data_IF_454656863403
#
_entry.id   IF_454656863403
#
_cell.length_a   1.000
_cell.length_b   1.000
_cell.length_c   1.000
_cell.angle_alpha   90.00
_cell.angle_beta   90.00
_cell.angle_gamma   90.00
#
_symmetry.space_group_name_H-M   'P 1'
#
loop_
_entity.id
_entity.type
_entity.pdbx_description
1 polymer ?
#
# COMPACT_ATOMS: atom_id res chain seq x y z
N UNK A 1 -16.07 54.42 -22.34
CA UNK A 1 -16.65 53.27 -22.63
C UNK A 1 -15.77 51.76 -22.53
N UNK A 2 -16.00 51.31 -21.21
CA UNK A 2 -15.96 49.88 -21.31
C UNK A 2 -14.24 49.16 -21.88
N UNK A 3 -13.22 49.23 -21.22
CA UNK A 3 -12.41 47.88 -21.32
C UNK A 3 -12.76 46.60 -21.13
N UNK A 4 -12.44 45.57 -21.62
CA UNK A 4 -11.80 44.38 -20.89
C UNK A 4 -10.28 44.07 -21.44
N UNK A 5 -9.67 44.17 -20.67
CA UNK A 5 -8.41 43.83 -20.76
C UNK A 5 -8.20 42.05 -19.91
N UNK A 6 -8.00 41.69 -21.00
CA UNK A 6 -7.96 39.75 -20.38
C UNK A 6 -6.82 39.42 -19.83
N UNK A 7 -6.94 39.44 -18.45
CA UNK A 7 -6.58 38.47 -17.89
C UNK A 7 -6.41 37.18 -17.30
N UNK A 8 -5.19 36.30 -17.94
CA UNK A 8 -5.35 34.90 -17.73
C UNK A 8 -4.87 34.47 -16.74
N UNK A 9 -5.93 34.57 -15.67
CA UNK A 9 -5.32 33.73 -13.76
C UNK A 9 -4.77 32.22 -14.69
N UNK A 10 -3.64 32.33 -14.96
CA UNK A 10 -2.77 30.65 -14.69
C UNK A 10 -2.42 30.24 -13.39
N UNK A 11 -3.84 29.78 -12.61
CA UNK A 11 -3.75 29.37 -11.11
C UNK A 11 -2.87 27.76 -11.52
N UNK A 12 -1.68 27.97 -10.87
CA UNK A 12 -0.90 27.24 -10.40
C UNK A 12 -1.55 26.26 -9.38
N UNK A 13 -1.83 25.35 -9.65
CA UNK A 13 -2.68 24.12 -8.54
C UNK A 13 -1.37 23.97 -8.10
N UNK A 14 -0.81 24.37 -6.84
CA UNK A 14 0.41 23.60 -5.98
C UNK A 14 -0.35 22.47 -5.61
N UNK A 15 -0.19 21.42 -6.39
CA UNK A 15 -0.11 20.00 -5.66
C UNK A 15 0.80 20.10 -4.78
N UNK A 16 0.22 20.07 -3.24
CA UNK A 16 1.40 19.14 -2.46
C UNK A 16 1.84 18.27 -3.35
N UNK A 17 3.22 17.80 -3.42
CA UNK A 17 4.14 16.57 -3.76
C UNK A 17 4.16 16.19 -2.71
N UNK A 18 3.15 15.06 -1.71
CA UNK A 18 3.49 14.46 -0.78
C UNK A 18 4.80 13.79 -1.38
N UNK A 19 6.33 13.73 -0.70
CA UNK A 19 7.46 12.46 -0.92
C UNK A 19 6.86 11.48 -1.09
N UNK A 20 7.06 10.55 -2.37
CA UNK A 20 6.49 9.43 -2.55
C UNK A 20 7.42 8.70 -1.52
N UNK A 21 6.17 7.77 -0.64
CA UNK A 21 6.94 6.13 -0.22
C UNK A 21 6.84 5.54 -0.53
N UNK A 22 8.38 5.13 -0.69
CA UNK A 22 8.58 3.63 -1.88
C UNK A 22 7.71 2.59 -0.84
N UNK A 23 7.45 1.46 -1.24
CA UNK A 23 7.51 -0.02 -0.79
C UNK A 23 8.45 -0.50 -0.49
N UNK A 24 8.53 -1.10 0.82
CA UNK A 24 9.17 -2.04 1.53
C UNK A 24 9.66 -3.40 0.89
N UNK A 25 11.07 -3.92 0.99
CA UNK A 25 11.07 -4.92 0.49
C UNK A 25 12.70 -4.88 -1.02
N UNK A 26 12.99 -5.76 -1.79
CA UNK A 26 13.98 -6.08 -2.57
C UNK A 26 13.85 -4.80 -3.51
N UNK A 27 14.79 -4.21 -3.85
CA UNK A 27 14.95 -3.18 -5.19
C UNK A 27 16.26 -3.21 -5.80
N UNK A 28 15.97 -4.00 -7.11
CA UNK A 28 16.84 -3.85 -8.02
C UNK A 28 17.31 -3.06 -9.37
N UNK A 29 18.13 -3.30 -10.04
CA UNK A 29 18.45 -2.71 -11.46
C UNK A 29 18.10 -4.01 -12.83
N UNK A 30 16.42 -3.60 -13.45
CA UNK A 30 16.51 -5.14 -14.14
C UNK A 30 17.85 -5.43 -15.33
N UNK A 31 18.54 -3.97 -15.55
CA UNK A 31 19.58 -3.92 -16.02
C UNK A 31 21.10 -4.91 -16.01
N UNK A 32 21.08 -4.78 -14.90
CA UNK A 32 22.05 -5.32 -13.93
C UNK A 32 21.70 -6.61 -13.18
N UNK A 33 22.15 -8.02 -13.45
CA UNK A 33 21.83 -8.94 -12.76
C UNK A 33 22.74 -9.00 -11.37
N UNK A 34 22.43 -9.60 -10.23
CA UNK A 34 23.27 -10.26 -9.33
C UNK A 34 23.46 -9.74 -7.92
N UNK A 35 22.39 -8.29 -8.28
CA UNK A 35 22.56 -6.81 -6.72
C UNK A 35 21.50 -6.36 -6.87
N UNK A 36 21.29 -5.73 -5.72
CA UNK A 36 19.70 -5.04 -5.32
C UNK A 36 20.09 -4.65 -3.74
N UNK A 37 18.73 -3.90 -3.57
CA UNK A 37 18.36 -3.77 -2.04
C UNK A 37 17.70 -3.28 -1.06
N UNK A 38 17.71 -4.68 -0.36
CA UNK A 38 16.22 -4.61 0.87
C UNK A 38 16.27 -3.06 1.50
N UNK A 39 14.94 -2.70 1.37
CA UNK A 39 14.42 -1.30 1.68
C UNK A 39 13.78 -1.64 2.93
N UNK A 40 13.60 -0.77 3.40
CA UNK A 40 12.44 -0.86 4.79
C UNK A 40 12.42 0.51 4.98
N UNK A 41 11.09 0.78 5.36
CA UNK A 41 10.79 2.22 6.14
C UNK A 41 9.83 2.19 7.07
N UNK A 42 9.42 2.46 8.12
CA UNK A 42 9.15 2.39 9.72
C UNK A 42 8.79 3.88 10.33
N UNK A 43 8.05 4.42 10.48
CA UNK A 43 8.38 5.42 11.23
C UNK A 43 9.03 6.80 10.74
N UNK A 44 9.05 7.24 9.44
CA UNK A 44 10.35 8.28 9.02
C UNK A 44 11.44 7.69 8.97
N UNK A 45 11.73 6.10 9.94
CA UNK A 45 13.55 5.97 9.07
C UNK A 45 13.39 5.04 8.35
N UNK A 46 14.39 4.79 7.58
CA UNK A 46 14.46 4.13 6.35
C UNK A 46 16.35 2.99 6.45
N UNK A 47 15.80 2.14 7.06
CA UNK A 47 17.09 0.82 6.66
C UNK A 47 17.27 0.21 5.36
N UNK A 48 18.45 0.58 4.79
CA UNK A 48 19.01 0.25 4.16
C UNK A 48 19.77 -1.17 3.96
N UNK A 49 19.73 -2.15 3.09
CA UNK A 49 21.02 -3.28 2.83
C UNK A 49 21.58 -3.44 1.57
N UNK A 50 22.45 -3.80 1.02
CA UNK A 50 22.83 -4.04 -0.18
C UNK A 50 24.46 -5.02 -0.15
N UNK A 51 24.25 -5.77 -0.84
CA UNK A 51 25.88 -6.58 -1.40
C UNK A 51 26.41 -6.23 -2.47
N UNK A 52 27.69 -6.24 -2.72
CA UNK A 52 28.34 -5.45 -3.75
C UNK A 52 29.51 -7.17 -3.85
N UNK A 53 30.02 -7.25 -4.70
CA UNK A 53 31.33 -8.09 -4.99
C UNK A 53 32.71 -7.07 -5.06
N UNK A 54 33.65 -7.54 -4.07
CA UNK A 54 35.41 -7.12 -4.82
C UNK A 54 35.13 -7.81 -5.41
N UNK A 55 36.97 -7.54 -6.03
CA UNK A 55 37.55 -7.58 -7.33
C UNK A 55 37.96 -9.22 -7.29
N UNK A 56 37.62 -9.66 -5.99
CA UNK A 56 38.40 -11.13 -6.06
C UNK A 56 36.73 -12.12 -6.28
N UNK A 57 35.84 -11.45 -6.56
CA UNK A 57 34.63 -11.95 -6.43
C UNK A 57 34.06 -12.13 -4.99
N UNK A 58 34.30 -11.58 -3.77
CA UNK A 58 33.80 -12.02 -2.97
C UNK A 58 33.08 -10.91 -2.22
N UNK A 59 31.59 -11.32 -1.88
CA UNK A 59 30.73 -10.69 -1.39
C UNK A 59 31.00 -9.52 -0.07
N UNK A 60 30.43 -8.17 -0.49
CA UNK A 60 30.81 -6.87 0.53
C UNK A 60 29.31 -6.62 1.46
N UNK A 61 29.34 -6.74 2.36
CA UNK A 61 27.87 -6.18 2.77
C UNK A 61 28.29 -4.72 3.31
N UNK A 62 26.84 -3.59 2.84
CA UNK A 62 26.80 -2.56 2.96
C UNK A 62 25.50 -2.40 4.10
N UNK A 63 25.26 -1.65 4.66
CA UNK A 63 24.02 -1.24 5.74
C UNK A 63 23.71 0.30 5.94
N UNK A 64 22.93 1.01 5.90
CA UNK A 64 22.89 2.84 6.39
C UNK A 64 21.24 3.04 7.09
N UNK A 65 21.31 3.56 7.11
CA UNK A 65 19.85 4.44 7.74
C UNK A 65 20.04 5.74 7.82
N UNK A 66 18.57 6.51 7.43
CA UNK A 66 18.36 7.53 7.54
C UNK A 66 17.21 7.69 8.36
N UNK A 67 16.89 8.74 8.71
CA UNK A 67 15.51 9.60 9.87
C UNK A 67 15.40 10.72 9.08
N UNK A 68 14.06 10.63 9.53
CA UNK A 68 13.01 12.34 9.23
C UNK A 68 12.94 12.27 7.37
N UNK A 69 12.35 10.79 6.95
CA UNK A 69 12.56 10.53 5.49
C UNK A 69 11.11 11.34 5.45
N UNK A 70 11.00 12.08 4.24
CA UNK A 70 9.67 12.52 4.03
C UNK A 70 9.43 14.12 4.74
N UNK A 71 10.79 14.52 4.92
CA UNK A 71 10.44 16.61 4.98
C UNK A 71 10.77 16.38 3.58
N UNK A 72 10.44 17.86 2.84
CA UNK A 72 10.29 18.47 1.37
C UNK A 72 10.80 18.22 0.41
N UNK A 73 12.07 17.55 0.76
CA UNK A 73 13.42 16.65 0.15
C UNK A 73 12.82 15.48 -0.66
N UNK A 74 13.49 15.38 -1.62
CA UNK A 74 12.49 14.33 -2.52
C UNK A 74 13.96 13.44 -2.84
N UNK A 75 15.12 13.46 -1.85
CA UNK A 75 16.37 13.23 -1.68
C UNK A 75 16.89 12.21 -0.68
N UNK A 76 17.28 11.28 -0.87
CA UNK A 76 17.77 10.69 1.11
C UNK A 76 19.22 10.27 1.15
N UNK A 77 19.79 10.58 1.66
CA UNK A 77 21.38 10.53 1.76
C UNK A 77 22.10 9.57 2.53
N UNK A 78 22.32 8.24 2.36
CA UNK A 78 22.57 7.53 3.30
C UNK A 78 24.31 7.34 3.10
N UNK A 79 24.69 7.53 4.62
CA UNK A 79 25.78 6.85 5.16
C UNK A 79 26.08 5.30 4.94
N UNK A 80 26.89 4.55 4.08
CA UNK A 80 27.04 3.33 4.05
C UNK A 80 28.33 2.62 5.13
N UNK A 81 27.87 2.06 6.12
CA UNK A 81 28.79 1.23 6.39
C UNK A 81 28.94 0.00 6.44
N UNK A 82 30.17 -0.90 5.98
CA UNK A 82 30.50 -2.47 5.72
C UNK A 82 30.60 -2.81 6.59
N UNK A 83 30.12 -4.09 7.07
CA UNK A 83 29.85 -5.37 7.78
C UNK A 83 31.16 -6.18 7.22
N UNK A 84 32.08 -6.65 8.42
CA UNK A 84 33.39 -7.63 8.43
C UNK A 84 33.09 -8.64 9.65
N UNK A 85 33.57 -9.28 9.29
CA UNK A 85 34.18 -10.56 11.03
C UNK A 85 33.04 -11.01 11.19
N UNK A 86 32.07 -11.09 10.29
CA UNK A 86 30.65 -11.52 10.87
C UNK A 86 30.17 -12.85 11.18
N UNK A 87 29.27 -13.59 12.41
CA UNK A 87 28.98 -14.73 12.77
C UNK A 87 28.88 -15.80 11.54
N UNK A 88 29.24 -17.25 11.52
CA UNK A 88 29.12 -18.04 10.78
C UNK A 88 28.87 -19.35 11.05
N UNK A 89 27.77 -20.29 10.68
CA UNK A 89 27.28 -21.67 10.80
C UNK A 89 28.01 -22.26 12.37
N UNK A 90 29.30 -22.16 12.92
CA UNK A 90 29.65 -22.86 13.31
C UNK A 90 30.12 -21.80 14.85
N UNK A 91 29.94 -21.01 14.58
CA UNK A 91 31.05 -19.87 15.43
C UNK A 91 30.30 -18.69 15.47
N UNK A 92 29.55 -18.15 16.20
CA UNK A 92 28.80 -16.95 16.85
C UNK A 92 29.17 -15.80 18.26
N UNK A 93 30.43 -16.48 18.57
CA UNK A 93 31.09 -15.29 19.43
C UNK A 93 32.01 -14.79 18.36
N UNK A 94 31.60 -13.31 17.98
CA UNK A 94 32.14 -12.56 16.61
C UNK A 94 31.77 -11.46 17.15
N UNK A 95 32.83 -10.11 17.54
CA UNK A 95 32.08 -8.44 17.36
C UNK A 95 32.12 -8.32 15.88
N UNK A 96 31.37 -8.12 15.32
CA UNK A 96 30.99 -7.49 14.06
C UNK A 96 31.57 -6.20 13.88
N UNK A 97 32.99 -6.07 13.00
CA UNK A 97 33.34 -5.03 12.19
C UNK A 97 32.32 -3.92 11.88
N UNK A 98 32.42 -3.12 11.76
CA UNK A 98 31.38 -1.81 10.99
C UNK A 98 32.38 -0.48 10.67
N UNK A 99 32.61 -0.48 9.72
CA UNK A 99 33.44 0.80 9.57
C UNK A 99 32.55 2.08 8.24
N UNK A 100 32.43 3.00 8.95
CA UNK A 100 32.36 3.74 7.46
C UNK A 100 32.82 3.61 6.45
N UNK A 101 32.36 4.49 5.20
CA UNK A 101 32.87 3.90 3.51
C UNK A 101 32.70 4.84 3.10
N UNK A 102 33.21 6.10 2.94
CA UNK A 102 32.82 7.75 2.77
C UNK A 102 32.75 7.63 0.91
N UNK A 103 33.31 6.90 0.68
CA UNK A 103 33.22 6.77 -1.05
C UNK A 103 31.57 5.69 -1.24
N UNK A 104 31.00 4.85 -0.42
CA UNK A 104 29.64 4.73 -0.65
C UNK A 104 28.91 5.41 -0.16
N UNK A 105 29.29 6.57 0.11
CA UNK A 105 27.92 7.40 0.44
C UNK A 105 26.73 7.57 -0.43
N UNK A 106 25.80 7.61 -0.43
CA UNK A 106 24.66 7.07 -1.74
C UNK A 106 23.74 7.74 -1.28
N UNK A 107 22.63 8.47 -2.55
CA UNK A 107 21.61 9.63 -2.31
C UNK A 107 20.48 8.49 -3.16
N UNK A 108 19.18 8.22 -2.22
CA UNK A 108 18.48 7.51 -3.14
C UNK A 108 17.41 8.90 -3.93
N UNK A 109 16.84 8.51 -4.58
CA UNK A 109 15.28 9.60 -4.69
C UNK A 109 14.33 8.78 -5.10
N UNK A 110 12.82 8.34 -4.93
CA UNK A 110 11.51 7.73 -5.27
C UNK A 110 11.19 8.55 -6.41
N UNK A 111 10.59 8.04 -7.39
CA UNK A 111 9.91 8.62 -8.19
C UNK A 111 8.32 7.90 -7.76
N UNK A 112 7.99 6.99 -7.73
CA UNK A 112 7.02 6.41 -7.09
C UNK A 112 6.82 5.60 -6.41
N UNK A 113 5.60 4.52 -5.64
CA UNK A 113 6.23 3.59 -5.01
C UNK A 113 7.13 2.36 -5.26
N UNK A 114 7.07 2.42 -6.66
CA UNK A 114 8.12 1.06 -7.21
C UNK A 114 8.90 1.41 -8.10
N UNK A 115 9.45 2.62 -8.82
CA UNK A 115 10.46 3.46 -9.06
C UNK A 115 11.46 4.13 -8.32
N UNK A 116 12.89 3.73 -8.71
CA UNK A 116 13.50 5.18 -8.34
C UNK A 116 15.06 4.87 -8.87
N UNK A 117 15.77 5.89 -7.84
CA UNK A 117 17.22 6.13 -8.51
C UNK A 117 18.15 5.66 -6.75
N UNK A 118 19.23 5.29 -6.97
CA UNK A 118 20.28 5.65 -6.25
C UNK A 118 21.46 5.55 -6.87
N UNK A 119 21.96 6.80 -6.11
CA UNK A 119 23.65 7.44 -6.78
C UNK A 119 24.74 7.05 -5.79
N UNK A 120 25.40 6.01 -6.45
CA UNK A 120 26.15 5.34 -5.74
C UNK A 120 27.61 5.59 -6.33
N UNK A 121 28.90 6.01 -5.75
CA UNK A 121 30.01 6.23 -6.38
C UNK A 121 30.26 6.84 -7.51
N UNK A 122 29.11 8.53 -7.67
CA UNK A 122 28.75 9.08 -8.79
C UNK A 122 28.65 8.59 -9.63
N UNK A 123 27.54 7.66 -9.58
CA UNK A 123 27.16 6.76 -10.92
C UNK A 123 25.55 6.77 -10.53
N UNK A 124 24.78 7.19 -11.15
CA UNK A 124 22.92 7.24 -11.30
C UNK A 124 22.78 5.74 -11.63
N UNK A 125 21.87 5.33 -11.23
CA UNK A 125 21.54 3.48 -11.12
C UNK A 125 20.08 3.66 -10.99
N UNK A 126 19.19 3.32 -11.83
CA UNK A 126 17.69 3.39 -11.90
C UNK A 126 17.33 2.10 -11.25
N UNK A 127 16.13 1.63 -10.07
CA UNK A 127 16.15 0.72 -9.73
C UNK A 127 14.77 0.56 -9.39
N UNK A 128 14.08 -0.35 -9.24
CA UNK A 128 12.19 -0.80 -9.36
C UNK A 128 12.38 -1.84 -8.37
N UNK A 129 11.04 -1.58 -7.72
CA UNK A 129 10.87 -2.72 -6.39
C UNK A 129 10.53 -4.18 -7.45
N UNK A 130 11.29 -5.19 -6.73
CA UNK A 130 11.00 -6.04 -7.15
C UNK A 130 10.17 -7.57 -6.65
N UNK A 131 9.22 -7.95 -7.45
CA UNK A 131 8.35 -8.61 -6.75
C UNK A 131 8.49 -10.05 -7.27
N UNK A 132 8.54 -11.18 -6.40
CA UNK A 132 8.93 -12.24 -6.04
C UNK A 132 7.30 -13.30 -6.68
N UNK A 133 6.69 -12.88 -6.45
CA UNK A 133 5.27 -13.80 -6.33
C UNK A 133 3.70 -12.54 -6.40
N UNK A 134 4.05 -11.18 -5.86
CA UNK A 134 3.36 -10.38 -5.75
C UNK A 134 3.03 -9.32 -6.91
N UNK A 135 2.04 -9.32 -7.07
CA UNK A 135 1.70 -8.01 -8.60
C UNK A 135 1.25 -6.81 -7.67
N UNK A 136 1.63 -5.88 -8.43
CA UNK A 136 1.56 -4.18 -8.37
C UNK A 136 0.53 -3.58 -8.58
N UNK A 137 0.08 -2.59 -7.52
CA UNK A 137 -1.09 -1.60 -7.52
C UNK A 137 -2.26 -2.78 -6.79
N UNK A 138 -3.03 -3.12 -7.33
CA UNK A 138 -4.59 -3.25 -6.70
C UNK A 138 -4.13 -5.13 -6.92
N UNK A 139 -3.70 -5.67 -8.00
CA UNK A 139 -3.24 -7.08 -8.49
C UNK A 139 -2.56 -7.48 -7.25
N UNK A 140 -1.87 -6.67 -6.40
CA UNK A 140 -1.76 -7.14 -4.71
C UNK A 140 -2.71 -7.64 -3.63
N UNK A 141 -4.26 -6.80 -4.32
CA UNK A 141 -5.20 -7.87 -3.42
C UNK A 141 -6.01 -9.25 -4.13
N UNK A 142 -5.48 -9.25 -5.37
CA UNK A 142 -5.99 -11.07 -5.46
C UNK A 142 -5.31 -11.78 -4.73
N UNK A 143 -6.52 -13.00 -4.64
CA UNK A 143 -6.11 -13.67 -3.70
C UNK A 143 -7.24 -14.05 -2.85
N UNK A 144 -7.30 -15.12 -1.86
CA UNK A 144 -7.96 -15.09 -0.98
C UNK A 144 -7.83 -15.01 0.58
N UNK A 145 -8.67 -14.19 1.25
CA UNK A 145 -8.59 -13.22 2.34
C UNK A 145 -9.81 -13.35 3.19
N UNK A 146 -8.78 -13.70 4.81
CA UNK A 146 -10.00 -14.15 5.52
C UNK A 146 -10.35 -12.34 6.54
N UNK A 147 -11.06 -11.80 6.74
CA UNK A 147 -11.28 -10.48 7.14
C UNK A 147 -12.16 -10.55 8.16
N UNK A 148 -11.94 -9.96 9.29
CA UNK A 148 -12.38 -9.87 10.69
C UNK A 148 -13.24 -8.51 10.63
N UNK A 149 -14.68 -8.55 10.84
CA UNK A 149 -15.29 -7.38 11.23
C UNK A 149 -15.61 -7.38 12.54
N UNK A 150 -15.51 -6.56 13.54
CA UNK A 150 -16.33 -6.55 14.75
C UNK A 150 -18.28 -5.80 14.61
N UNK A 151 -18.74 -6.77 14.40
CA UNK A 151 -20.14 -6.33 14.97
C UNK A 151 -20.96 -5.15 14.56
N UNK A 152 -21.06 -5.26 13.00
CA UNK A 152 -21.84 -4.05 12.30
C UNK A 152 -23.24 -4.24 12.34
N UNK A 153 -24.14 -3.47 12.83
CA UNK A 153 -25.66 -3.76 12.53
C UNK A 153 -26.22 -3.49 11.11
N UNK A 154 -26.87 -4.00 10.62
CA UNK A 154 -27.82 -3.50 9.35
C UNK A 154 -29.29 -3.93 9.16
N UNK A 155 -29.89 -3.11 8.53
CA UNK A 155 -31.44 -3.49 8.53
C UNK A 155 -31.79 -4.94 8.72
N UNK A 156 -31.43 -6.12 8.71
CA UNK A 156 -31.74 -7.44 8.76
C UNK A 156 -30.56 -8.21 9.91
N UNK A 157 -30.20 -7.55 11.12
CA UNK A 157 -29.78 -8.23 11.36
C UNK A 157 -27.76 -8.01 11.62
N UNK A 158 -27.49 -8.44 12.09
CA UNK A 158 -25.57 -7.76 12.22
C UNK A 158 -24.31 -8.61 11.41
N UNK A 159 -23.55 -7.95 10.51
CA UNK A 159 -22.42 -8.93 10.57
C UNK A 159 -21.40 -8.50 11.07
N UNK A 160 -20.92 -9.73 11.74
CA UNK A 160 -20.02 -9.90 12.62
C UNK A 160 -19.52 -11.64 12.30
N UNK A 161 -17.95 -11.66 12.67
CA UNK A 161 -17.42 -13.08 12.36
C UNK A 161 -16.43 -13.01 10.99
N UNK A 162 -15.66 -13.52 11.16
CA UNK A 162 -14.36 -13.74 10.01
C UNK A 162 -15.03 -13.95 8.74
N UNK A 163 -15.28 -13.19 7.86
CA UNK A 163 -15.85 -13.31 6.32
C UNK A 163 -14.72 -13.72 5.49
N UNK A 164 -14.79 -14.30 4.17
CA UNK A 164 -13.75 -14.90 3.03
C UNK A 164 -13.97 -14.36 1.96
N UNK A 165 -13.01 -13.72 1.51
CA UNK A 165 -13.03 -12.32 0.15
C UNK A 165 -12.37 -12.63 -0.87
N UNK A 166 -12.52 -13.89 -1.99
CA UNK A 166 -11.70 -14.24 -3.11
C UNK A 166 -11.68 -13.25 -4.30
N UNK A 167 -10.61 -12.35 -4.03
CA UNK A 167 -10.29 -11.78 -5.43
C UNK A 167 -9.96 -11.93 -6.15
N UNK A 168 -10.23 -12.56 -7.64
CA UNK A 168 -10.53 -13.07 -8.64
C UNK A 168 -10.26 -12.89 -9.94
N UNK A 169 -10.74 -11.66 -10.42
CA UNK A 169 -10.16 -10.86 -11.72
C UNK A 169 -9.82 -9.65 -11.52
N UNK A 170 -9.09 -8.61 -11.88
CA UNK A 170 -9.08 -7.48 -12.72
C UNK A 170 -9.55 -7.00 -14.03
N UNK A 171 -10.79 -6.14 -12.86
CA UNK A 171 -11.47 -5.27 -14.29
C UNK A 171 -11.70 -3.86 -14.53
N UNK A 172 -10.60 -3.07 -15.45
CA UNK A 172 -10.82 -1.31 -15.26
C UNK A 172 -10.26 -1.09 -13.70
N UNK A 173 -9.11 -1.57 -13.53
CA UNK A 173 -8.44 -1.23 -12.49
C UNK A 173 -9.74 -1.58 -10.89
N UNK A 174 -10.25 -2.41 -11.09
CA UNK A 174 -10.96 -2.69 -9.87
C UNK A 174 -11.18 -4.09 -9.97
N UNK A 175 -10.74 -4.95 -8.81
CA UNK A 175 -11.53 -6.48 -8.60
C UNK A 175 -12.96 -6.67 -7.92
N UNK A 176 -13.50 -7.79 -9.08
CA UNK A 176 -14.66 -8.33 -8.43
C UNK A 176 -14.29 -9.69 -7.70
N UNK A 177 -15.04 -9.79 -6.74
CA UNK A 177 -14.39 -10.85 -5.71
C UNK A 177 -15.21 -12.08 -6.66
N UNK A 178 -14.88 -13.38 -6.82
CA UNK A 178 -15.27 -14.45 -7.16
C UNK A 178 -17.07 -14.55 -7.83
N UNK A 179 -17.45 -13.96 -6.13
CA UNK A 179 -19.16 -14.38 -6.58
C UNK A 179 -19.86 -13.45 -6.56
N UNK A 180 -19.09 -12.41 -6.97
CA UNK A 180 -19.39 -11.29 -7.82
C UNK A 180 -20.33 -10.21 -6.69
N UNK A 181 -20.19 -9.81 -5.49
CA UNK A 181 -20.60 -8.68 -4.30
C UNK A 181 -19.78 -8.12 -4.04
N UNK A 182 -18.51 -8.44 -3.63
CA UNK A 182 -17.33 -6.83 -4.09
C UNK A 182 -16.70 -6.46 -4.83
N UNK A 183 -16.49 -5.30 -4.65
CA UNK A 183 -15.74 -4.00 -5.52
C UNK A 183 -15.02 -3.66 -5.09
N UNK A 184 -13.73 -3.87 -5.19
CA UNK A 184 -12.18 -3.08 -4.89
C UNK A 184 -12.00 -2.20 -5.53
N UNK A 185 -11.03 -1.46 -5.07
CA UNK A 185 -10.30 0.00 -6.01
C UNK A 185 -9.29 0.42 -5.49
N UNK A 186 -8.07 0.91 -5.76
CA UNK A 186 -6.99 1.59 -5.31
C UNK A 186 -7.01 3.11 -5.66
N UNK A 187 -6.93 3.72 -4.39
CA UNK A 187 -7.01 5.15 -4.16
C UNK A 187 -5.89 5.67 -4.93
N UNK A 188 -5.58 7.05 -4.96
CA UNK A 188 -4.69 7.56 -5.51
C UNK A 188 -3.55 7.73 -4.42
N UNK A 189 -3.56 6.96 -3.26
CA UNK A 189 -2.57 6.86 -1.94
C UNK A 189 -2.52 5.65 -1.80
N UNK A 190 -0.88 4.78 -2.55
CA UNK A 190 -0.56 4.01 -2.68
C UNK A 190 -0.84 3.16 -1.27
N UNK A 191 -1.16 1.62 -1.61
CA UNK A 191 -1.60 0.78 -0.20
C UNK A 191 -2.72 1.24 0.31
N UNK A 192 -3.72 1.80 0.13
CA UNK A 192 -4.82 1.90 0.29
C UNK A 192 -5.90 2.10 -0.56
N UNK A 193 -7.05 1.04 -0.63
CA UNK A 193 -7.92 0.99 -1.24
C UNK A 193 -9.27 0.99 -0.93
N UNK A 194 -10.22 1.00 -1.61
CA UNK A 194 -11.68 1.11 -1.01
C UNK A 194 -12.73 0.11 -1.80
N UNK A 195 -13.27 -0.74 -0.67
CA UNK A 195 -14.38 -0.95 -1.24
C UNK A 195 -15.62 -1.40 -0.84
N UNK A 196 -16.87 -1.94 -1.89
CA UNK A 196 -18.39 -1.48 -1.78
C UNK A 196 -18.65 -3.00 -1.76
N UNK A 197 -19.17 -3.63 -0.86
CA UNK A 197 -19.63 -5.30 -0.50
C UNK A 197 -21.10 -5.00 -0.74
N UNK A 198 -22.18 -5.63 -1.00
CA UNK A 198 -23.48 -5.54 -1.22
C UNK A 198 -23.86 -6.78 -0.23
N UNK A 199 -24.17 -5.78 0.89
CA UNK A 199 -25.38 -6.52 2.08
C UNK A 199 -26.77 -7.03 2.15
N UNK A 200 -27.45 -6.19 0.95
CA UNK A 200 -28.94 -6.14 0.50
C UNK A 200 -28.96 -5.20 -0.38
N UNK A 201 -30.42 -5.14 -0.91
CA UNK A 201 -30.81 -4.62 -2.33
C UNK A 201 -30.74 -2.78 -1.99
N UNK A 202 -30.89 -2.09 -0.37
CA UNK A 202 -30.52 -1.21 0.18
C UNK A 202 -29.47 -0.79 0.93
N UNK A 203 -28.19 -1.75 0.89
CA UNK A 203 -27.38 -1.34 1.90
C UNK A 203 -25.98 -1.81 1.30
N UNK A 204 -24.94 -1.21 1.46
CA UNK A 204 -23.52 -1.62 1.30
C UNK A 204 -22.79 -1.41 2.03
N UNK A 205 -21.88 -2.33 2.50
CA UNK A 205 -21.15 -2.32 3.70
C UNK A 205 -19.94 -1.92 2.73
N UNK A 206 -19.61 -0.34 3.21
CA UNK A 206 -18.26 0.68 2.78
C UNK A 206 -17.12 0.23 3.61
N UNK A 207 -15.69 0.09 2.89
CA UNK A 207 -14.25 -0.27 3.37
C UNK A 207 -13.19 0.70 2.98
N UNK A 208 -12.70 1.20 3.45
CA UNK A 208 -11.35 1.92 3.58
C UNK A 208 -10.38 1.36 4.48
N UNK A 209 -9.68 0.55 3.45
CA UNK A 209 -8.10 -0.54 3.89
C UNK A 209 -6.91 0.16 3.49
N UNK A 210 -5.74 -0.31 4.30
CA UNK A 210 -4.16 -0.26 3.78
C UNK A 210 -3.87 -1.88 3.68
N UNK A 211 -3.50 -1.77 2.87
CA UNK A 211 -2.75 -3.02 2.60
C UNK A 211 -1.35 -2.76 3.63
N UNK A 212 -0.93 -3.29 4.61
CA UNK A 212 0.14 -3.34 5.49
C UNK A 212 0.77 -4.91 5.28
N UNK A 213 1.93 -4.48 4.76
CA UNK A 213 2.61 -6.05 3.93
C UNK A 213 1.97 -6.78 2.61
N UNK A 214 2.45 -7.64 2.46
CA UNK A 214 2.14 -8.26 1.61
C UNK A 214 0.63 -9.50 1.45
N UNK A 215 0.55 -9.46 2.74
CA UNK A 215 -0.35 -10.76 3.41
C UNK A 215 -1.37 -10.25 4.52
N UNK A 216 -1.29 -8.74 5.09
CA UNK A 216 -2.26 -8.43 5.94
C UNK A 216 -3.07 -7.19 5.34
N UNK A 217 -4.32 -6.76 5.68
CA UNK A 217 -4.70 -5.69 5.00
C UNK A 217 -5.67 -5.21 6.68
N UNK A 218 -5.77 -3.75 7.01
CA UNK A 218 -6.30 -3.38 8.19
C UNK A 218 -7.04 -2.01 7.37
N UNK A 219 -8.08 -2.07 8.24
CA UNK A 219 -9.22 -0.61 7.70
C UNK A 219 -10.21 -0.28 8.81
N UNK A 220 -11.02 0.59 7.98
CA UNK A 220 -12.23 0.89 9.05
C UNK A 220 -13.68 0.37 7.74
N UNK A 221 -14.39 -0.04 8.50
CA UNK A 221 -15.65 -0.59 7.62
C UNK A 221 -17.17 0.18 8.18
N UNK A 222 -18.10 0.29 7.47
CA UNK A 222 -19.48 0.87 8.12
C UNK A 222 -20.44 0.87 6.88
N UNK A 223 -21.69 0.28 7.19
CA UNK A 223 -22.90 0.40 6.30
C UNK A 223 -23.55 1.84 6.00
N UNK A 224 -24.03 1.55 4.99
CA UNK A 224 -24.12 2.71 3.95
C UNK A 224 -25.32 2.34 3.05
N UNK A 225 -26.64 3.06 3.20
CA UNK A 225 -27.19 2.99 2.06
C UNK A 225 -26.83 3.10 0.87
N UNK A 226 -27.65 2.11 -0.37
CA UNK A 226 -27.07 2.35 -2.07
C UNK A 226 -27.16 3.51 -2.42
N UNK A 227 -28.17 4.07 -2.05
CA UNK A 227 -28.30 5.95 -2.01
C UNK A 227 -27.40 6.39 -1.95
N UNK A 228 -26.42 6.54 -0.62
CA UNK A 228 -25.94 7.53 -0.01
C UNK A 228 -24.99 8.22 -1.12
N UNK A 229 -24.56 9.54 -1.16
CA UNK A 229 -23.84 10.47 -1.34
C UNK A 229 -21.88 10.29 -1.00
N UNK A 230 -21.33 10.22 -1.77
CA UNK A 230 -20.36 9.91 -1.31
C UNK A 230 -19.37 10.50 -0.35
N UNK A 231 -20.06 12.20 0.39
CA UNK A 231 -20.15 12.56 1.26
C UNK A 231 -20.40 12.08 2.38
N UNK A 232 -21.26 11.47 2.49
CA UNK A 232 -21.94 10.62 3.36
C UNK A 232 -21.65 9.27 3.81
N UNK A 233 -20.58 9.10 2.71
CA UNK A 233 -20.09 7.62 3.22
C UNK A 233 -18.92 8.15 3.73
N UNK A 234 -18.03 9.25 3.48
CA UNK A 234 -17.19 9.57 4.03
C UNK A 234 -17.11 9.85 5.34
N UNK A 235 -18.35 10.60 5.97
CA UNK A 235 -19.05 10.95 7.35
C UNK A 235 -19.01 9.87 8.10
N UNK A 236 -19.51 8.69 7.70
CA UNK A 236 -19.64 7.42 8.20
C UNK A 236 -18.38 6.91 8.69
N UNK A 237 -17.69 6.69 7.46
CA UNK A 237 -16.84 6.02 7.75
C UNK A 237 -15.70 6.83 9.06
N UNK A 238 -15.76 7.78 8.42
CA UNK A 238 -15.43 8.79 9.76
C UNK A 238 -15.47 8.67 11.10
N UNK A 239 -16.75 8.58 11.37
CA UNK A 239 -17.52 8.75 12.35
C UNK A 239 -18.22 7.41 13.16
N UNK A 240 -18.28 6.38 12.12
CA UNK A 240 -19.18 5.61 12.74
C UNK A 240 -17.81 3.92 12.03
N UNK A 241 -17.05 4.17 11.31
CA UNK A 241 -16.61 3.29 10.76
C UNK A 241 -15.68 2.42 12.01
N UNK A 242 -16.26 1.02 12.09
CA UNK A 242 -15.52 -0.40 12.82
C UNK A 242 -13.87 -0.89 12.55
N UNK A 243 -12.91 -1.11 12.97
CA UNK A 243 -11.68 -1.41 12.79
C UNK A 243 -12.59 -3.09 12.00
N UNK A 244 -11.43 -2.91 11.16
CA UNK A 244 -11.32 -4.23 10.30
C UNK A 244 -9.93 -4.94 10.08
N UNK A 245 -9.60 -6.33 9.97
CA UNK A 245 -8.46 -6.59 9.78
C UNK A 245 -8.69 -7.95 8.62
N UNK A 246 -7.46 -8.17 7.87
CA UNK A 246 -7.65 -9.02 6.90
C UNK A 246 -6.07 -9.58 6.90
N UNK A 247 -6.45 -10.31 6.87
CA UNK A 247 -4.91 -11.79 6.11
C UNK A 247 -5.12 -12.83 5.20
N UNK A 248 -4.42 -12.91 4.11
CA UNK A 248 -4.08 -13.24 2.90
C UNK A 248 -3.79 -14.77 3.88
N UNK A 249 -5.33 -16.06 2.79
CA UNK A 249 -4.57 -17.42 3.63
C UNK A 249 -5.15 -17.84 2.21
N UNK A 250 -4.01 -18.44 1.41
CA UNK A 250 -4.41 -19.58 0.47
C UNK A 250 -5.05 -20.71 0.70
N UNK A 251 -4.97 -21.12 2.53
CA UNK A 251 -5.84 -22.12 2.50
C UNK A 251 -6.91 -22.63 1.92
N UNK A 252 -8.24 -21.18 2.19
CA UNK A 252 -9.27 -21.11 2.19
C UNK A 252 -9.64 -20.89 0.46
N UNK A 253 -8.75 -20.66 -0.52
CA UNK A 253 -8.82 -20.29 -1.66
C UNK A 253 -10.13 -21.28 -2.50
N UNK A 254 -9.85 -22.32 -1.84
CA UNK A 254 -10.70 -23.63 -2.62
C UNK A 254 -12.37 -23.96 -1.63
N UNK A 255 -11.97 -23.03 -0.41
CA UNK A 255 -13.58 -23.36 0.48
C UNK A 255 -14.64 -23.12 -0.46
N UNK A 256 -16.31 -23.80 -0.67
CA UNK A 256 -16.74 -23.44 -1.11
C UNK A 256 -18.28 -22.96 -0.31
N UNK A 257 -18.33 -21.51 -0.39
CA UNK A 257 -18.76 -20.55 0.40
C UNK A 257 -20.18 -20.15 -0.22
N UNK A 258 -21.47 -20.73 0.45
CA UNK A 258 -22.44 -20.31 -0.32
C UNK A 258 -23.46 -18.82 0.81
N UNK A 259 -23.85 -17.62 -0.21
CA UNK A 259 -23.88 -16.86 0.46
C UNK A 259 -25.42 -17.06 0.22
N UNK A 260 -26.24 -15.91 0.84
CA UNK A 260 -27.52 -16.06 0.59
C UNK A 260 -28.34 -15.30 -0.31
N UNK A 261 -27.35 -13.99 -0.57
CA UNK A 261 -27.26 -12.99 -1.33
C UNK A 261 -27.12 -13.37 -3.46
N UNK A 262 -27.84 -13.42 -4.33
CA UNK A 262 -27.19 -13.34 -5.74
C UNK A 262 -25.89 -12.46 -5.90
N UNK A 263 -25.22 -12.95 -6.89
CA UNK A 263 -24.16 -12.47 -7.74
C UNK A 263 -24.45 -11.21 -8.01
N UNK A 264 -23.97 -9.91 -8.30
CA UNK A 264 -24.11 -8.72 -8.91
C UNK A 264 -24.33 -8.69 -9.96
N UNK A 265 -25.78 -7.91 -10.61
CA UNK A 265 -25.69 -8.17 -12.32
C UNK A 265 -24.91 -6.69 -12.70
N UNK A 266 -24.44 -6.79 -14.41
CA UNK A 266 -24.01 -6.07 -14.61
C UNK A 266 -23.80 -4.60 -14.25
N UNK A 267 -25.90 -4.12 -14.39
CA UNK A 267 -26.17 -2.64 -14.14
C UNK A 267 -25.66 -2.26 -12.46
N UNK A 268 -25.95 -3.16 -11.89
CA UNK A 268 -25.38 -3.07 -10.31
C UNK A 268 -23.65 -2.78 -10.22
N UNK A 269 -22.83 -3.46 -10.93
CA UNK A 269 -21.65 -3.96 -11.19
C UNK A 269 -21.27 -1.80 -11.29
N UNK A 270 -21.46 -2.06 -12.67
CA UNK A 270 -21.38 -0.09 -13.05
C UNK A 270 -21.67 0.16 -12.16
N UNK A 271 -22.87 0.52 -11.81
CA UNK A 271 -23.10 1.90 -10.56
C UNK A 271 -22.64 1.82 -9.23
N UNK A 272 -22.27 0.49 -8.55
CA UNK A 272 -21.26 0.51 -7.95
C UNK A 272 -19.77 0.93 -8.24
N UNK A 273 -19.41 0.60 -9.56
CA UNK A 273 -17.90 0.82 -9.82
C UNK A 273 -17.82 2.62 -9.79
N UNK A 274 -19.26 2.92 -10.45
CA UNK A 274 -18.73 4.91 -10.36
C UNK A 274 -18.81 4.88 -9.34
N UNK A 275 -19.45 4.66 -8.51
CA UNK A 275 -19.68 5.11 -6.90
C UNK A 275 -18.35 5.25 -6.81
N UNK A 276 -17.52 3.94 -6.46
CA UNK A 276 -16.54 3.42 -5.73
C UNK A 276 -15.57 4.15 -6.27
N UNK A 277 -15.18 5.01 -7.40
CA UNK A 277 -14.08 5.51 -8.40
C UNK A 277 -14.20 6.81 -7.92
N UNK A 278 -15.43 7.54 -7.34
CA UNK A 278 -15.61 8.72 -6.70
C UNK A 278 -15.21 9.02 -5.24
N UNK A 279 -15.42 7.26 -4.63
CA UNK A 279 -15.17 7.16 -2.91
C UNK A 279 -13.70 7.13 -3.07
N UNK A 280 -12.82 6.56 -4.06
CA UNK A 280 -11.51 6.75 -3.98
C UNK A 280 -10.83 7.53 -4.41
N UNK A 281 -11.21 8.50 -5.31
CA UNK A 281 -10.92 9.93 -4.88
C UNK A 281 -10.59 10.98 -4.25
N UNK A 282 -11.94 10.31 -3.39
CA UNK A 282 -12.59 11.54 -2.34
C UNK A 282 -11.98 11.15 -0.71
N UNK A 283 -11.09 10.17 -1.15
CA UNK A 283 -9.94 9.35 0.80
C UNK A 283 -9.41 10.81 0.59
N UNK A 284 -8.96 11.44 2.21
CA UNK A 284 -8.25 12.30 2.73
C UNK A 284 -7.30 12.02 3.31
N UNK A 285 -6.53 12.70 4.13
CA UNK A 285 -5.67 12.17 5.01
C UNK A 285 -6.19 11.98 6.62
N UNK A 286 -6.92 12.97 6.69
CA UNK A 286 -8.30 12.42 8.15
C UNK A 286 -8.72 11.21 8.15
N UNK A 287 -9.11 10.54 7.33
CA UNK A 287 -9.73 9.24 6.71
C UNK A 287 -8.72 8.23 6.92
N UNK A 288 -7.43 8.62 6.50
CA UNK A 288 -6.22 7.79 6.26
C UNK A 288 -5.77 7.93 8.21
N UNK A 289 -5.84 8.89 8.54
CA UNK A 289 -5.32 8.77 10.08
C UNK A 289 -5.85 7.94 11.36
N UNK A 290 -7.08 8.53 10.74
CA UNK A 290 -8.02 7.24 11.77
C UNK A 290 -8.00 5.52 11.57
N UNK A 291 -7.65 4.95 10.16
CA UNK A 291 -7.20 3.86 9.82
C UNK A 291 -5.98 3.59 10.74
N UNK A 292 -5.21 4.33 10.47
CA UNK A 292 -3.63 4.35 11.08
C UNK A 292 -3.49 4.40 12.45
N UNK A 293 -4.47 5.38 13.30
CA UNK A 293 -4.76 5.52 14.57
C UNK A 293 -5.24 4.49 15.23
N UNK A 294 -6.43 3.46 14.42
CA UNK A 294 -7.25 2.42 15.02
C UNK A 294 -6.43 1.14 14.83
N UNK A 295 -5.27 1.07 13.88
CA UNK A 295 -4.61 -0.28 14.15
C UNK A 295 -3.22 0.18 15.26
N UNK A 296 -2.67 1.41 15.19
CA UNK A 296 -1.90 1.60 16.27
C UNK A 296 -2.05 1.31 17.65
N UNK A 297 -3.76 1.11 17.79
CA UNK A 297 -4.21 0.72 19.41
C UNK A 297 -4.51 -1.07 19.51
N UNK A 298 -3.92 -1.48 18.23
CA UNK A 298 -4.24 -2.97 18.36
C UNK A 298 -2.95 -3.57 18.82
N UNK A 299 -1.75 -3.05 18.41
CA UNK A 299 -0.33 -3.33 18.88
C UNK A 299 -0.02 -3.30 20.21
#
# INVERSE_FOLDING_TARGET
>A
MKNILNIIILTLFSYNVFATVPENGWWWNPQHLGGGYDIKIENNALFITTFIYNQQGQPIWYSGRANNIGSSENTITIDFFESKEGAYSNYTDVTVQSSTHPSMQSTLSFIDENHGTITTQNQLISIERFYFNSSKGIAKMLGAWSVNLPYIKRENGIIGFADIVLFSQIDNHQIVDRDSRTIISQTNIPNVYVSLNKTSDKQYLAIVGILQSLNSFSGIATIVNNTASVDQMNNMLQNNGTLMLGYRSESIRNLDITYPLPPLQDQEISTMSVLLNKLAKSIDSILLNKVTYLNAIQH
#
